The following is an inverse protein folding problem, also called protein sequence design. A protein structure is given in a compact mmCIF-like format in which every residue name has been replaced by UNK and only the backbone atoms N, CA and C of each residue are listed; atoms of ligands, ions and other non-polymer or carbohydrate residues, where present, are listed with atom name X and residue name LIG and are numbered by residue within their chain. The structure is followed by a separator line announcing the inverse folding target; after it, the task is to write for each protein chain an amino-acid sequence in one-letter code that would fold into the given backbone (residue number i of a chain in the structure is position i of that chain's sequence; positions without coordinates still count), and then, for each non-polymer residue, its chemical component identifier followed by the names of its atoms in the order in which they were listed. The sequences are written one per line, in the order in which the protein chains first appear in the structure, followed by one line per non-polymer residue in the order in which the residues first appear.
data_IF_524372718106
#
_entry.id   IF_524372718106
#
_cell.length_a   1.000
_cell.length_b   1.000
_cell.length_c   1.000
_cell.angle_alpha   90.00
_cell.angle_beta   90.00
_cell.angle_gamma   90.00
#
_symmetry.space_group_name_H-M   'P 1'
#
loop_
_entity.id
_entity.type
_entity.pdbx_description
1 polymer ?
#
# COMPACT_ATOMS: atom_id res chain seq x y z
N UNK A 1 10.03 -9.62 24.43
CA UNK A 1 10.12 -10.47 23.03
C UNK A 1 8.88 -10.28 22.65
N UNK A 2 9.03 -10.21 20.94
CA UNK A 2 7.95 -9.46 20.08
C UNK A 2 7.87 -8.35 18.94
N UNK A 3 9.60 -7.84 19.34
CA UNK A 3 9.83 -7.19 18.32
C UNK A 3 11.04 -8.09 17.38
N UNK A 4 11.24 -8.03 15.50
CA UNK A 4 12.11 -8.59 14.98
C UNK A 4 12.66 -7.32 14.16
N UNK A 5 14.03 -7.18 13.90
CA UNK A 5 14.87 -6.11 13.12
C UNK A 5 15.25 -7.02 11.90
N UNK A 6 14.99 -6.25 10.86
CA UNK A 6 15.84 -6.29 9.46
C UNK A 6 15.79 -8.00 8.78
N UNK A 7 16.50 -8.51 8.69
CA UNK A 7 16.69 -9.99 8.35
C UNK A 7 15.93 -11.09 9.52
N UNK A 8 16.06 -10.71 10.59
CA UNK A 8 15.05 -11.44 11.65
C UNK A 8 13.65 -11.30 11.46
N UNK A 9 13.40 -10.46 11.31
CA UNK A 9 11.99 -9.66 10.77
C UNK A 9 11.47 -10.29 9.52
N UNK A 10 12.35 -10.83 8.37
CA UNK A 10 12.28 -11.06 7.47
C UNK A 10 12.17 -12.79 7.44
N UNK A 11 13.14 -13.43 8.14
CA UNK A 11 12.78 -14.79 8.92
C UNK A 11 11.77 -15.17 9.30
N UNK A 12 11.21 -14.62 10.52
CA UNK A 12 10.07 -14.58 11.38
C UNK A 12 9.09 -14.67 10.35
N UNK A 13 8.94 -13.79 9.44
CA UNK A 13 7.62 -14.18 8.55
C UNK A 13 7.72 -14.97 7.60
N UNK A 14 8.94 -15.31 6.99
CA UNK A 14 8.84 -16.53 6.36
C UNK A 14 8.85 -17.81 7.22
N UNK A 15 8.83 -17.66 8.47
CA UNK A 15 8.29 -19.46 9.23
C UNK A 15 7.03 -19.26 8.95
N UNK A 16 6.63 -18.21 8.93
CA UNK A 16 4.87 -18.49 9.10
C UNK A 16 3.98 -18.24 7.63
N UNK A 17 5.02 -18.42 6.68
CA UNK A 17 3.98 -18.15 5.41
C UNK A 17 2.66 -19.05 5.61
N UNK A 18 2.82 -20.19 6.21
CA UNK A 18 1.59 -21.53 5.81
C UNK A 18 0.77 -21.38 6.60
N UNK A 19 0.87 -20.24 7.66
CA UNK A 19 -0.01 -20.15 8.84
C UNK A 19 -1.81 -19.67 7.72
N UNK A 20 -2.55 -20.20 8.54
CA UNK A 20 -4.05 -19.66 7.63
C UNK A 20 -4.08 -18.00 8.98
N UNK A 21 -4.78 -16.74 7.70
CA UNK A 21 -4.66 -15.79 8.93
C UNK A 21 -6.37 -15.58 8.34
N UNK A 22 -6.84 -14.47 9.92
CA UNK A 22 -8.06 -14.86 9.99
C UNK A 22 -8.56 -13.62 9.19
N UNK A 23 -7.93 -12.81 8.36
CA UNK A 23 -8.22 -11.75 7.55
C UNK A 23 -7.76 -12.08 6.06
N UNK A 24 -7.59 -13.18 5.76
CA UNK A 24 -8.05 -13.61 4.78
C UNK A 24 -8.96 -13.71 3.55
N UNK A 25 -9.42 -13.29 2.75
CA UNK A 25 -10.70 -13.48 1.85
C UNK A 25 -10.61 -14.20 0.84
N UNK A 26 -11.35 -14.90 0.31
CA UNK A 26 -11.39 -15.97 -1.06
C UNK A 26 -10.37 -15.41 -1.84
N UNK A 27 -10.27 -14.01 -2.51
CA UNK A 27 -9.38 -13.83 -2.81
C UNK A 27 -7.99 -14.14 -2.92
N UNK A 28 -7.45 -13.87 -1.72
CA UNK A 28 -5.95 -13.88 -1.00
C UNK A 28 -5.70 -15.68 -1.01
N UNK A 29 -6.48 -16.49 -0.51
CA UNK A 29 -6.40 -17.68 -0.46
C UNK A 29 -6.04 -18.09 -2.01
N UNK A 30 -7.01 -17.70 -2.94
CA UNK A 30 -6.53 -17.96 -4.32
C UNK A 30 -5.42 -17.77 -4.99
N UNK A 31 -4.72 -16.71 -4.62
CA UNK A 31 -3.94 -15.89 -5.21
C UNK A 31 -2.45 -16.65 -4.36
N UNK A 32 -2.36 -16.82 -3.05
CA UNK A 32 -1.53 -17.11 -2.07
C UNK A 32 -1.56 -18.87 -2.34
N UNK A 33 -2.18 -19.45 -2.99
CA UNK A 33 -2.10 -20.99 -3.33
C UNK A 33 -0.69 -21.76 -3.25
N UNK A 34 -0.52 -20.85 -4.40
CA UNK A 34 1.35 -21.65 -4.75
C UNK A 34 2.93 -20.61 -4.38
N UNK A 35 2.39 -19.68 -3.70
CA UNK A 35 3.19 -19.00 -3.31
C UNK A 35 4.33 -19.41 -2.04
N UNK A 36 5.28 -19.33 -2.96
CA UNK A 36 6.60 -19.85 -1.69
C UNK A 36 7.81 -19.54 -2.05
N UNK A 37 8.75 -19.37 -0.54
CA UNK A 37 9.83 -18.50 -0.27
C UNK A 37 10.74 -19.54 -0.11
N UNK A 38 11.84 -19.40 -0.76
CA UNK A 38 13.26 -20.52 -0.34
C UNK A 38 14.59 -19.95 -0.65
N UNK A 39 15.07 -19.71 0.17
CA UNK A 39 16.57 -19.29 0.05
C UNK A 39 16.44 -18.15 -0.52
N UNK A 40 15.96 -17.25 -0.21
CA UNK A 40 15.82 -15.69 -0.63
C UNK A 40 14.62 -15.73 -1.91
N UNK A 41 14.49 -16.76 -1.64
CA UNK A 41 13.68 -16.58 -3.81
C UNK A 41 12.52 -16.55 -3.58
N UNK A 42 11.50 -15.68 -3.91
CA UNK A 42 9.82 -15.77 -3.92
C UNK A 42 9.35 -15.89 -5.35
N UNK A 43 8.61 -17.19 -4.86
CA UNK A 43 7.31 -17.73 -6.54
C UNK A 43 5.95 -18.11 -5.68
N UNK A 44 5.24 -18.01 -6.76
CA UNK A 44 4.22 -18.09 -7.12
C UNK A 44 3.45 -16.61 -6.40
N UNK A 45 4.08 -15.40 -7.19
CA UNK A 45 3.49 -14.56 -6.89
C UNK A 45 2.60 -13.83 -7.30
N UNK A 46 1.07 -14.60 -7.40
CA UNK A 46 0.04 -14.32 -8.24
C UNK A 46 -0.81 -13.24 -7.17
N UNK A 47 -1.33 -12.16 -7.94
CA UNK A 47 -2.53 -11.02 -7.37
C UNK A 47 -1.46 -9.89 -6.99
N UNK A 48 0.11 -9.96 -7.33
CA UNK A 48 0.79 -8.67 -6.85
C UNK A 48 1.15 -7.76 -8.40
N UNK A 49 0.00 -7.70 -8.97
CA UNK A 49 -0.19 -6.98 -10.09
C UNK A 49 0.72 -7.32 -11.26
N UNK A 50 1.84 -6.39 -12.27
CA UNK A 50 1.83 -6.19 -13.12
C UNK A 50 3.77 -7.24 -12.84
N UNK A 51 3.97 -7.85 -11.68
CA UNK A 51 5.06 -8.27 -11.30
C UNK A 51 5.93 -8.98 -12.21
N UNK A 52 5.25 -10.60 -12.82
CA UNK A 52 5.82 -11.51 -13.28
C UNK A 52 6.01 -11.37 -14.79
N UNK A 53 5.40 -9.74 -15.23
CA UNK A 53 5.59 -9.30 -16.86
C UNK A 53 6.66 -7.87 -16.80
N UNK A 54 7.53 -7.47 -15.65
CA UNK A 54 8.01 -6.01 -15.36
C UNK A 54 9.41 -6.81 -14.35
N UNK A 55 10.01 -8.11 -15.13
CA UNK A 55 11.70 -7.85 -14.56
C UNK A 55 12.34 -7.44 -15.33
N UNK A 56 13.82 -5.69 -14.94
CA UNK A 56 14.09 -5.56 -15.46
C UNK A 56 14.72 -5.61 -16.67
N UNK A 57 15.03 -6.86 -16.69
CA UNK A 57 15.58 -7.83 -17.56
C UNK A 57 14.93 -8.66 -18.88
N UNK A 58 13.81 -8.61 -18.85
CA UNK A 58 12.87 -9.50 -19.72
C UNK A 58 12.84 -8.79 -20.77
N UNK A 59 12.98 -7.21 -20.62
CA UNK A 59 11.54 -6.90 -21.89
C UNK A 59 13.13 -5.87 -22.55
N UNK A 60 12.53 -6.22 -24.52
CA UNK A 60 12.97 -5.33 -25.16
C UNK A 60 13.59 -3.88 -25.55
N UNK A 61 14.16 -3.33 -25.68
CA UNK A 61 14.37 -1.30 -25.86
C UNK A 61 12.69 -1.37 -25.75
N UNK A 62 12.68 -1.57 -27.61
CA UNK A 62 11.22 -1.46 -27.37
C UNK A 62 10.07 -1.42 -26.78
N UNK A 63 10.05 -2.07 -26.23
CA UNK A 63 9.13 -2.39 -25.37
C UNK A 63 9.24 -1.33 -23.99
N UNK A 64 10.45 -1.24 -23.63
CA UNK A 64 10.63 0.12 -23.02
C UNK A 64 9.97 1.33 -22.96
N UNK A 65 10.18 1.48 -24.73
CA UNK A 65 10.18 2.66 -25.17
C UNK A 65 8.41 3.22 -25.51
N UNK A 66 7.89 2.26 -25.82
CA UNK A 66 6.07 1.83 -25.55
C UNK A 66 5.75 1.77 -24.36
N UNK A 67 6.08 1.65 -23.67
CA UNK A 67 5.88 2.15 -21.83
C UNK A 67 6.24 3.57 -21.68
N UNK A 68 7.32 3.74 -21.75
CA UNK A 68 7.28 5.52 -21.36
C UNK A 68 6.31 6.33 -22.47
N UNK A 69 6.01 5.99 -23.58
CA UNK A 69 5.16 6.36 -24.71
C UNK A 69 3.51 6.01 -24.09
N UNK A 70 3.61 5.19 -24.10
CA UNK A 70 1.82 5.04 -23.21
C UNK A 70 1.57 5.67 -21.58
N UNK A 71 2.64 5.91 -20.88
CA UNK A 71 2.59 6.59 -19.46
C UNK A 71 2.44 7.71 -19.99
N UNK A 72 2.79 8.33 -20.58
CA UNK A 72 2.41 9.97 -20.99
C UNK A 72 1.13 10.62 -21.14
N UNK A 73 0.05 9.95 -21.10
CA UNK A 73 -1.56 9.74 -20.91
C UNK A 73 -1.42 10.28 -18.93
N UNK A 74 -1.01 9.10 -18.29
CA UNK A 74 -1.14 9.43 -17.33
C UNK A 74 -0.27 10.35 -15.89
N UNK A 75 1.14 10.46 -17.02
CA UNK A 75 2.23 11.61 -16.66
C UNK A 75 1.77 13.23 -16.65
N UNK A 76 0.82 12.98 -17.63
CA UNK A 76 -0.29 14.81 -17.91
C UNK A 76 -1.35 15.07 -16.77
N UNK A 77 -1.64 13.35 -16.21
CA UNK A 77 -2.65 14.09 -14.72
C UNK A 77 -2.22 14.26 -13.63
N UNK A 78 -0.79 14.37 -13.47
CA UNK A 78 0.07 14.68 -12.75
C UNK A 78 1.04 16.25 -12.86
N UNK A 79 0.83 16.56 -13.95
CA UNK A 79 1.40 17.88 -14.21
C UNK A 79 0.96 19.04 -13.64
N UNK A 80 -0.73 19.06 -13.33
CA UNK A 80 -1.12 20.10 -12.27
C UNK A 80 -0.82 19.88 -10.91
N UNK A 81 0.14 18.60 -10.19
CA UNK A 81 0.35 18.50 -9.07
C UNK A 81 1.85 18.89 -8.62
N UNK A 82 2.42 20.32 -8.01
CA UNK A 82 3.90 20.28 -7.82
C UNK A 82 4.42 19.51 -7.30
N UNK A 83 4.27 18.43 -6.28
CA UNK A 83 5.14 17.66 -6.33
C UNK A 83 5.50 16.18 -6.88
N UNK A 84 4.66 16.43 -8.44
CA UNK A 84 4.69 15.29 -9.17
C UNK A 84 5.98 14.92 -9.50
N UNK A 85 6.89 15.89 -9.96
CA UNK A 85 8.27 15.78 -10.67
C UNK A 85 9.03 15.39 -9.79
N UNK A 86 9.48 15.71 -8.26
CA UNK A 86 10.08 15.21 -7.28
C UNK A 86 9.86 13.50 -7.51
N UNK A 87 8.43 13.21 -7.26
CA UNK A 87 7.84 12.01 -6.77
C UNK A 87 7.99 10.82 -7.97
N UNK A 88 7.52 11.23 -9.45
CA UNK A 88 8.23 10.30 -10.40
C UNK A 88 9.62 10.32 -10.52
N UNK A 89 10.69 10.91 -10.34
CA UNK A 89 11.81 10.39 -10.34
C UNK A 89 12.28 9.72 -9.06
N UNK A 90 11.88 10.15 -7.95
CA UNK A 90 12.04 8.91 -6.80
C UNK A 90 11.51 7.46 -6.91
N UNK A 91 10.02 7.70 -7.53
CA UNK A 91 9.23 6.61 -7.85
C UNK A 91 10.78 5.08 -9.36
N UNK A 92 11.32 6.34 -10.05
CA UNK A 92 11.57 5.25 -11.09
C UNK A 92 13.55 4.78 -10.40
N UNK A 93 13.79 5.94 -9.38
CA UNK A 93 14.82 5.55 -8.42
C UNK A 93 14.79 4.00 -8.03
N UNK A 94 13.58 4.39 -7.18
CA UNK A 94 13.10 3.43 -6.24
C UNK A 94 12.81 1.88 -7.17
N UNK A 95 12.19 1.84 -8.12
CA UNK A 95 12.21 1.09 -9.09
C UNK A 95 13.32 0.06 -10.12
N UNK A 96 14.08 0.91 -10.11
CA UNK A 96 15.50 0.15 -10.42
C UNK A 96 16.14 -0.51 -9.51
N UNK A 97 16.17 -0.09 -8.40
CA UNK A 97 16.89 -0.19 -7.10
C UNK A 97 16.11 -2.07 -6.70
N UNK A 98 14.91 -1.69 -6.82
CA UNK A 98 13.85 -3.33 -6.84
C UNK A 98 13.85 -4.15 -8.08
N UNK A 99 15.30 -3.89 -9.46
CA UNK A 99 15.24 -4.39 -10.37
C UNK A 99 13.91 -4.62 -11.15
N UNK A 100 13.36 -3.91 -10.92
CA UNK A 100 11.63 -3.91 -11.34
C UNK A 100 11.89 -2.79 -12.53
N UNK A 101 10.98 -2.78 -13.58
CA UNK A 101 10.76 -2.15 -14.55
C UNK A 101 9.45 -1.07 -13.95
N UNK A 102 10.17 0.40 -14.18
CA UNK A 102 9.08 1.69 -14.17
C UNK A 102 7.86 1.23 -15.15
N UNK A 103 6.88 0.66 -13.98
CA UNK A 103 5.51 0.03 -14.76
C UNK A 103 4.30 0.99 -14.57
N UNK A 104 2.82 0.99 -14.85
CA UNK A 104 1.84 1.78 -14.68
C UNK A 104 1.45 1.68 -12.89
N UNK A 105 1.97 0.79 -12.42
CA UNK A 105 1.35 0.61 -11.16
C UNK A 105 1.86 1.36 -10.21
N UNK A 106 3.12 1.57 -10.19
CA UNK A 106 3.87 2.46 -9.69
C UNK A 106 3.93 3.98 -10.17
N UNK A 107 3.81 4.30 -10.97
CA UNK A 107 3.28 5.73 -11.77
C UNK A 107 1.75 5.91 -10.76
N UNK A 108 1.10 5.16 -10.64
CA UNK A 108 -0.11 5.41 -9.78
C UNK A 108 0.63 5.60 -8.44
N UNK A 109 0.80 5.32 -7.79
CA UNK A 109 1.50 5.50 -6.67
C UNK A 109 2.31 6.58 -6.15
N UNK A 110 3.03 7.03 -7.16
CA UNK A 110 3.39 8.23 -7.36
C UNK A 110 2.28 9.46 -7.77
N UNK A 111 1.26 9.27 -8.50
CA UNK A 111 0.29 10.03 -8.64
C UNK A 111 -0.72 10.43 -7.46
N UNK A 112 -0.98 8.80 -6.51
CA UNK A 112 -1.39 8.94 -5.39
C UNK A 112 -0.43 10.17 -4.19
N UNK A 113 0.58 10.09 -3.88
CA UNK A 113 1.78 10.45 -2.94
C UNK A 113 1.83 11.65 -3.71
N UNK A 114 1.73 12.29 -4.67
CA UNK A 114 1.69 13.55 -5.59
C UNK A 114 0.92 14.40 -5.04
N UNK A 115 -0.75 13.71 -5.14
CA UNK A 115 -1.69 14.52 -4.56
C UNK A 115 -1.92 14.47 -2.97
N UNK A 116 -1.81 13.69 -2.55
CA UNK A 116 -1.40 14.10 -1.18
C UNK A 116 -0.84 14.60 -0.48
N UNK A 117 0.35 14.89 -1.19
CA UNK A 117 1.64 16.36 -0.30
C UNK A 117 0.87 17.13 -0.89
N UNK A 118 0.09 17.27 -2.15
CA UNK A 118 -0.67 18.75 -2.81
C UNK A 118 -1.68 19.21 -1.52
N UNK A 119 -2.50 18.26 -1.44
CA UNK A 119 -3.69 18.31 -0.78
C UNK A 119 -3.85 18.72 0.85
N UNK A 120 -3.07 17.63 1.31
CA UNK A 120 -2.53 17.56 2.57
C UNK A 120 -1.25 17.60 3.29
N UNK A 121 -0.40 18.08 2.67
CA UNK A 121 1.14 19.01 2.82
C UNK A 121 1.39 18.48 4.69
N UNK A 122 0.77 18.95 5.39
CA UNK A 122 0.09 19.27 6.90
C UNK A 122 0.19 18.32 8.27
N UNK A 123 -0.46 17.31 7.07
CA UNK A 123 -0.72 15.70 7.68
C UNK A 123 0.34 15.00 8.18
N UNK A 124 1.49 15.10 6.96
CA UNK A 124 2.70 14.72 7.32
C UNK A 124 3.88 14.90 7.86
N UNK A 125 3.14 16.01 9.34
CA UNK A 125 4.26 16.11 10.25
C UNK A 125 5.24 15.06 10.57
N UNK A 126 6.59 15.57 11.74
CA UNK A 126 7.44 14.84 11.76
C UNK A 126 7.56 14.08 12.92
N UNK A 127 5.78 14.39 13.97
CA UNK A 127 5.84 13.82 14.93
C UNK A 127 4.85 12.52 14.43
N UNK A 128 4.41 12.36 13.63
CA UNK A 128 3.41 11.72 12.86
C UNK A 128 3.89 10.47 12.33
N UNK A 129 3.61 9.11 12.44
CA UNK A 129 3.64 8.01 11.18
C UNK A 129 2.46 8.34 10.14
N UNK A 130 3.01 7.59 8.93
CA UNK A 130 2.18 7.21 7.91
C UNK A 130 1.69 5.71 7.91
N UNK A 131 0.30 5.21 8.26
CA UNK A 131 0.01 3.67 7.66
C UNK A 131 -0.43 3.45 6.31
N UNK A 132 0.34 2.54 6.10
CA UNK A 132 -0.23 1.74 4.53
C UNK A 132 -0.96 0.28 5.13
N UNK A 133 -1.65 -0.41 4.26
CA UNK A 133 -2.75 -1.14 4.51
C UNK A 133 -2.79 -1.66 3.20
N UNK A 134 -2.08 -2.80 2.69
CA UNK A 134 -1.93 -2.88 1.56
C UNK A 134 -1.04 -2.75 0.73
N UNK A 135 0.81 -2.35 0.68
CA UNK A 135 1.44 -1.78 -0.63
C UNK A 135 1.76 -2.70 -1.43
N UNK A 136 1.92 -4.00 -1.01
CA UNK A 136 1.76 -4.97 -1.93
C UNK A 136 3.63 -5.44 -2.52
N UNK A 137 4.00 -4.49 -2.92
CA UNK A 137 5.66 -4.24 -3.06
C UNK A 137 6.36 -3.27 -2.15
N UNK A 138 5.60 -2.52 -1.21
CA UNK A 138 6.16 -1.88 -0.21
C UNK A 138 7.10 -0.28 -1.19
N UNK A 139 5.80 0.18 -2.24
CA UNK A 139 6.32 1.03 -3.09
C UNK A 139 6.27 2.13 -2.38
N UNK A 140 4.93 2.42 -2.38
CA UNK A 140 4.24 3.71 -1.26
C UNK A 140 5.08 3.76 0.13
N UNK A 141 5.18 2.83 0.94
CA UNK A 141 6.15 2.69 2.05
C UNK A 141 7.55 3.56 0.99
N UNK A 142 7.93 3.10 0.59
CA UNK A 142 9.28 2.91 -0.29
C UNK A 142 9.56 4.97 -0.49
N UNK A 143 8.35 4.99 -1.42
CA UNK A 143 7.90 6.60 -1.90
C UNK A 143 7.95 7.66 -0.68
N UNK A 144 7.28 7.33 0.22
CA UNK A 144 7.06 7.96 1.47
C UNK A 144 7.80 8.65 2.27
N UNK A 145 8.77 7.45 2.49
CA UNK A 145 10.62 7.48 3.39
C UNK A 145 11.47 8.13 2.26
N UNK A 146 11.49 7.75 0.89
CA UNK A 146 12.70 8.42 -0.05
C UNK A 146 12.33 9.77 -0.40
N UNK A 147 11.01 10.31 -0.32
CA UNK A 147 10.98 11.47 -0.91
C UNK A 147 10.78 12.14 0.47
N UNK A 148 11.28 12.05 2.05
CA UNK A 148 11.09 12.52 3.30
C UNK A 148 9.70 13.17 3.58
N UNK A 149 8.52 11.97 2.75
CA UNK A 149 7.00 12.89 3.11
C UNK A 149 6.77 12.03 4.40
N UNK A 150 7.27 10.95 5.02
CA UNK A 150 7.30 10.84 6.22
C UNK A 150 9.04 10.46 7.27
N UNK A 151 8.57 10.10 8.42
CA UNK A 151 9.77 9.59 8.87
C UNK A 151 9.59 8.26 9.64
N UNK A 152 8.55 7.94 9.85
CA UNK A 152 8.17 6.47 10.21
C UNK A 152 6.86 5.99 9.29
N UNK A 153 6.94 4.61 8.76
CA UNK A 153 5.73 4.00 8.04
C UNK A 153 5.55 2.68 9.02
N UNK A 154 4.34 2.63 9.13
CA UNK A 154 3.73 1.33 9.92
C UNK A 154 3.01 0.51 8.55
N UNK A 155 3.39 -0.36 8.15
CA UNK A 155 2.82 -1.51 6.94
C UNK A 155 2.30 -2.33 7.87
N UNK A 156 0.51 -2.37 7.34
CA UNK A 156 -0.04 -3.33 7.39
C UNK A 156 -0.41 -4.49 6.26
N UNK A 157 -0.37 -5.56 6.33
CA UNK A 157 -0.65 -6.68 5.38
C UNK A 157 -0.87 -8.23 5.43
N UNK A 158 -1.55 -8.95 4.70
CA UNK A 158 -1.49 -10.59 5.15
C UNK A 158 0.07 -10.95 5.02
N UNK A 159 0.60 -11.67 5.99
CA UNK A 159 1.77 -12.64 6.27
C UNK A 159 2.95 -12.45 4.68
N UNK A 160 2.43 -13.03 3.81
CA UNK A 160 2.73 -13.17 2.48
C UNK A 160 2.85 -12.05 1.96
N UNK A 161 2.03 -11.21 1.62
CA UNK A 161 2.15 -9.57 1.22
C UNK A 161 3.11 -8.86 1.82
N UNK A 162 3.06 -9.08 3.41
CA UNK A 162 3.85 -8.18 4.17
C UNK A 162 5.40 -8.94 4.13
N UNK A 163 5.36 -10.06 3.86
CA UNK A 163 6.96 -10.47 3.81
C UNK A 163 7.78 -9.44 2.10
N UNK A 164 6.32 -10.10 1.27
CA UNK A 164 7.08 -8.75 0.27
C UNK A 164 6.89 -7.09 -0.02
N UNK A 165 6.69 -7.12 0.94
CA UNK A 165 6.36 -5.60 1.59
C UNK A 165 8.00 -5.21 1.73
N UNK A 166 8.58 -6.01 3.01
CA UNK A 166 9.75 -5.60 3.83
C UNK A 166 10.86 -5.94 2.88
N UNK A 167 10.72 -7.25 1.83
CA UNK A 167 12.09 -7.40 0.63
C UNK A 167 11.69 -6.43 -0.03
N UNK A 168 10.96 -5.99 -0.70
CA UNK A 168 11.25 -5.10 -1.95
C UNK A 168 11.22 -3.50 -1.41
N UNK A 169 11.16 -3.33 0.03
CA UNK A 169 11.53 -1.87 0.71
C UNK A 169 12.68 -1.90 0.92
N UNK A 170 13.30 -3.15 1.86
CA UNK A 170 14.85 -3.27 2.30
C UNK A 170 15.31 -3.21 0.49
N UNK A 171 15.31 -3.73 -0.76
CA UNK A 171 15.40 -3.59 -1.70
C UNK A 171 15.56 -2.10 -2.28
N UNK A 172 14.77 -1.35 -1.88
CA UNK A 172 14.57 0.08 -2.70
C UNK A 172 15.79 0.90 -1.39
N UNK A 173 15.82 0.77 0.02
CA UNK A 173 16.27 1.40 0.90
C UNK A 173 16.96 1.17 1.26
N UNK A 174 18.29 0.35 0.96
CA UNK A 174 19.14 -0.57 2.15
C UNK A 174 18.94 0.00 3.68
N UNK A 175 19.08 1.22 3.39
CA UNK A 175 20.08 1.88 4.85
C UNK A 175 18.87 2.35 6.25
N UNK A 176 17.32 2.12 5.27
CA UNK A 176 16.47 1.58 6.38
C UNK A 176 16.36 0.54 7.21
N UNK A 177 16.21 0.98 8.35
CA UNK A 177 15.63 -0.19 9.23
C UNK A 177 14.30 -0.60 9.07
N UNK A 178 14.10 -1.84 9.34
CA UNK A 178 12.80 -2.22 9.23
C UNK A 178 12.46 -2.94 10.77
N UNK A 179 11.14 -3.23 11.08
CA UNK A 179 11.08 -4.12 12.49
C UNK A 179 9.59 -4.82 12.16
N UNK A 180 9.88 -5.74 12.20
CA UNK A 180 8.05 -6.89 12.17
C UNK A 180 8.08 -6.49 13.92
N UNK A 181 7.03 -5.82 14.19
CA UNK A 181 5.69 -6.10 15.57
C UNK A 181 5.02 -7.75 16.00
N UNK A 182 5.16 -8.40 16.94
CA UNK A 182 4.32 -9.22 16.73
C UNK A 182 3.54 -9.27 18.13
N UNK A 183 3.59 -8.27 18.82
CA UNK A 183 2.83 -8.08 20.03
C UNK A 183 2.91 -6.55 20.00
N UNK A 184 2.17 -5.93 21.16
CA UNK A 184 1.78 -4.36 21.50
C UNK A 184 2.74 -3.55 21.90
N UNK A 185 3.66 -4.30 22.85
CA UNK A 185 4.63 -3.98 23.60
C UNK A 185 5.89 -4.25 22.99
N UNK A 186 5.71 -4.65 21.59
CA UNK A 186 6.35 -5.24 20.72
C UNK A 186 6.32 -3.73 19.52
N UNK A 187 5.02 -3.34 19.30
CA UNK A 187 5.00 -2.24 18.25
C UNK A 187 5.39 -1.02 18.92
N UNK A 188 5.19 -0.78 20.23
CA UNK A 188 5.40 0.39 21.17
C UNK A 188 6.63 0.72 20.80
N UNK A 189 7.65 -0.56 21.04
CA UNK A 189 9.29 0.08 21.19
C UNK A 189 9.61 -0.35 19.68
N UNK A 190 8.82 -0.81 18.50
CA UNK A 190 9.08 -0.17 17.33
C UNK A 190 9.04 1.04 16.76
N UNK A 191 7.96 1.82 17.31
CA UNK A 191 7.55 3.31 16.99
C UNK A 191 8.52 4.43 18.00
N UNK A 192 8.89 3.87 19.11
CA UNK A 192 9.54 4.31 19.78
C UNK A 192 10.97 4.60 19.48
N UNK A 193 11.41 3.54 18.38
CA UNK A 193 12.90 3.60 17.93
C UNK A 193 13.50 4.45 17.00
N UNK A 194 14.00 5.37 17.05
CA UNK A 194 14.79 6.24 15.93
C UNK A 194 15.43 5.65 14.66
N UNK A 195 15.80 4.57 14.83
CA UNK A 195 16.45 3.95 13.99
C UNK A 195 15.40 3.14 12.69
N UNK A 196 14.63 2.66 13.50
CA UNK A 196 13.25 1.97 13.08
C UNK A 196 13.77 1.48 11.79
N UNK A 197 12.82 2.08 10.77
CA UNK A 197 12.10 3.17 10.39
C UNK A 197 10.33 3.09 9.69
N UNK A 198 10.04 1.05 9.44
CA UNK A 198 9.25 0.76 9.12
C UNK A 198 8.95 0.20 10.04
N UNK A 199 8.04 0.13 10.33
CA UNK A 199 7.26 -1.11 11.33
C UNK A 199 6.06 -1.89 10.57
N UNK A 200 6.47 -3.25 10.72
CA UNK A 200 5.60 -4.15 10.20
C UNK A 200 4.48 -4.89 11.00
N UNK A 201 3.32 -4.66 10.26
CA UNK A 201 2.17 -6.07 11.39
C UNK A 201 1.16 -6.72 10.37
N UNK A 202 1.52 -8.12 10.42
CA UNK A 202 0.83 -8.87 9.89
C UNK A 202 -1.04 -8.39 9.95
N UNK A 203 -2.01 -8.60 8.95
CA UNK A 203 -3.18 -8.29 9.24
C UNK A 203 -4.15 -8.92 10.20
N UNK A 204 -3.81 -9.53 11.02
CA UNK A 204 -4.20 -10.21 12.42
C UNK A 204 -3.70 -9.51 13.48
N UNK A 205 -2.58 -9.01 13.40
CA UNK A 205 -1.85 -7.94 14.49
C UNK A 205 -2.14 -6.36 14.11
N UNK A 206 -3.11 -6.36 13.44
CA UNK A 206 -3.70 -4.65 12.77
C UNK A 206 -4.01 -3.51 13.79
N UNK A 207 -4.92 -4.18 14.71
CA UNK A 207 -5.03 -3.35 16.17
C UNK A 207 -3.65 -2.16 16.86
N UNK A 208 -2.59 -3.15 16.52
CA UNK A 208 -1.45 -2.62 17.04
C UNK A 208 -1.00 -0.76 16.72
N UNK A 209 -1.86 -0.84 15.88
CA UNK A 209 -1.87 0.72 15.69
C UNK A 209 -2.26 1.91 16.40
N UNK A 210 -3.45 1.13 17.11
CA UNK A 210 -4.05 2.10 17.94
C UNK A 210 -3.84 3.49 18.74
N UNK A 211 -2.48 2.73 18.97
CA UNK A 211 -1.81 3.18 20.02
C UNK A 211 -0.55 4.22 19.31
N UNK A 212 -0.26 4.26 18.11
CA UNK A 212 0.53 5.08 17.29
C UNK A 212 -0.28 6.86 16.92
N UNK A 213 0.41 7.65 17.21
CA UNK A 213 -0.23 8.60 16.23
C UNK A 213 0.57 8.26 14.89
N UNK A 214 -0.96 8.58 14.35
CA UNK A 214 -1.20 8.33 12.46
C UNK A 214 -1.45 9.48 12.18
N UNK A 215 -0.92 10.47 11.51
CA UNK A 215 -1.14 11.78 10.62
C UNK A 215 -1.94 11.33 8.97
N UNK A 216 -1.40 10.07 8.56
CA UNK A 216 -2.29 10.06 7.71
C UNK A 216 -2.27 8.31 7.11
N UNK A 217 -3.69 7.63 7.01
CA UNK A 217 -3.63 6.29 6.59
C UNK A 217 -3.80 6.10 4.88
N UNK A 218 -3.49 5.32 4.31
CA UNK A 218 -3.16 4.79 2.94
C UNK A 218 -4.02 3.61 2.36
N UNK A 219 -4.90 3.54 1.49
CA UNK A 219 -5.37 2.33 0.98
C UNK A 219 -5.40 2.14 -0.34
N UNK A 220 -4.75 1.68 -1.05
CA UNK A 220 -4.45 1.36 -2.62
C UNK A 220 -5.24 -0.32 -3.18
N UNK A 221 -6.23 -0.39 -4.00
CA UNK A 221 -6.88 -1.44 -4.42
C UNK A 221 -6.44 -2.15 -3.74
N UNK A 222 -6.88 -2.63 -2.36
CA UNK A 222 -6.37 -3.72 -1.30
C UNK A 222 -7.63 -4.22 -0.55
N UNK A 223 -8.73 -2.65 0.15
CA UNK A 223 -9.88 -3.30 0.67
C UNK A 223 -10.89 -3.83 -0.02
N UNK A 224 -10.39 -3.91 -1.33
CA UNK A 224 -11.35 -4.09 -2.32
C UNK A 224 -11.64 -6.03 -2.58
N UNK A 225 -10.70 -6.32 -1.88
CA UNK A 225 -10.01 -8.29 -1.70
C UNK A 225 -10.10 -8.22 -0.28
N UNK A 226 -10.91 -7.45 0.38
CA UNK A 226 -10.77 -7.90 2.17
C UNK A 226 -12.33 -8.10 1.74
N UNK A 227 -13.01 -9.27 2.82
CA UNK A 227 -14.11 -9.32 3.50
C UNK A 227 -14.79 -8.36 3.95
N UNK A 228 -16.11 -7.74 3.49
CA UNK A 228 -16.88 -6.83 4.54
C UNK A 228 -16.48 -6.60 6.49
N UNK A 229 -16.48 -7.59 6.90
CA UNK A 229 -16.18 -7.57 8.39
C UNK A 229 -14.73 -7.26 8.43
N UNK A 230 -13.90 -7.29 7.93
CA UNK A 230 -12.68 -7.12 7.74
C UNK A 230 -12.39 -5.97 7.54
N UNK A 231 -12.94 -4.93 6.83
CA UNK A 231 -12.62 -3.94 5.99
C UNK A 231 -13.94 -2.90 6.95
N UNK A 232 -14.94 -3.42 7.84
CA UNK A 232 -15.18 -2.34 9.07
C UNK A 232 -14.47 -2.97 10.58
N UNK A 233 -13.57 -3.67 10.82
CA UNK A 233 -12.77 -3.92 11.83
C UNK A 233 -11.40 -2.74 11.28
N UNK A 234 -11.13 -2.51 10.05
CA UNK A 234 -10.17 -1.37 10.01
C UNK A 234 -10.55 -0.21 10.08
N UNK A 235 -11.16 0.02 9.96
CA UNK A 235 -12.35 1.88 9.66
C UNK A 235 -12.79 2.07 11.24
N UNK A 236 -12.90 0.77 11.99
CA UNK A 236 -13.19 1.34 13.19
C UNK A 236 -11.95 1.20 14.43
N UNK A 237 -10.65 0.62 13.89
CA UNK A 237 -9.49 0.88 14.26
C UNK A 237 -9.02 2.08 13.68
N UNK A 238 -8.76 2.30 12.27
CA UNK A 238 -8.62 3.98 11.84
C UNK A 238 -9.36 4.81 12.77
N UNK A 239 -10.39 4.84 13.51
CA UNK A 239 -10.90 5.90 13.93
C UNK A 239 -10.46 6.16 15.14
N UNK A 240 -9.87 4.73 16.02
CA UNK A 240 -9.74 5.11 17.45
C UNK A 240 -7.76 5.42 17.52
N UNK A 241 -7.07 5.37 16.48
CA UNK A 241 -5.50 5.68 16.52
C UNK A 241 -5.10 7.02 17.17
N UNK A 242 -4.33 7.07 17.89
CA UNK A 242 -3.63 7.93 18.95
C UNK A 242 -3.83 9.34 18.18
N UNK A 243 -4.04 10.65 18.88
CA UNK A 243 -3.93 11.84 18.15
C UNK A 243 -4.83 12.35 17.95
N UNK A 244 -4.89 13.59 17.02
CA UNK A 244 -6.27 15.06 17.18
C UNK A 244 -7.22 13.98 15.39
N UNK A 245 -6.22 14.29 14.64
CA UNK A 245 -6.46 14.31 13.35
C UNK A 245 -5.74 13.20 12.47
N UNK A 246 -6.90 12.71 11.66
CA UNK A 246 -6.30 11.14 11.07
C UNK A 246 -6.83 11.69 9.32
N UNK A 247 -6.23 11.95 8.29
CA UNK A 247 -6.50 11.50 7.06
C UNK A 247 -6.62 10.16 6.63
N UNK A 248 -7.55 9.97 6.22
CA UNK A 248 -8.19 8.59 4.87
C UNK A 248 -8.21 8.79 3.67
N UNK A 249 -6.91 8.33 3.14
CA UNK A 249 -6.77 7.88 1.83
C UNK A 249 -7.71 6.42 1.09
N UNK A 250 -8.58 6.35 0.30
CA UNK A 250 -9.32 4.81 0.63
C UNK A 250 -9.23 4.62 -1.15
N UNK A 251 -8.65 4.47 -2.20
CA UNK A 251 -8.76 3.90 -3.65
C UNK A 251 -8.90 2.63 -4.23
N UNK A 252 -10.09 2.23 -4.43
CA UNK A 252 -10.41 1.22 -4.52
C UNK A 252 -11.94 1.06 -5.81
N UNK A 253 -12.10 -0.27 -6.65
CA UNK A 253 -13.32 -0.62 -7.39
C UNK A 253 -14.99 -0.04 -6.66
N UNK A 254 -15.71 0.39 -7.37
CA UNK A 254 -17.04 0.71 -6.67
C UNK A 254 -17.70 -0.57 -6.30
N UNK A 255 -17.53 -1.58 -7.40
CA UNK A 255 -18.03 -3.13 -6.82
C UNK A 255 -16.91 -3.84 -7.24
N UNK A 256 -16.76 -4.84 -6.42
CA UNK A 256 -15.83 -6.33 -6.70
C UNK A 256 -16.46 -7.31 -5.97
N UNK A 257 -16.67 -8.77 -7.02
CA UNK A 257 -17.21 -9.88 -6.62
C UNK A 257 -15.77 -10.83 -6.43
N UNK A 258 -15.75 -10.97 -5.42
CA UNK A 258 -14.93 -12.01 -5.02
C UNK A 258 -14.76 -13.74 -4.95
N UNK A 259 -14.11 -14.57 -5.05
CA UNK A 259 -14.54 -16.25 -5.66
C UNK A 259 -15.14 -16.69 -4.85
N UNK A 260 -15.43 -16.74 -3.93
CA UNK A 260 -16.17 -17.32 -2.96
C UNK A 260 -18.00 -16.42 -3.10
N UNK A 261 -18.08 -15.15 -3.88
CA UNK A 261 -19.36 -15.06 -4.71
C UNK A 261 -19.58 -13.49 -3.81
N UNK A 262 -19.04 -13.33 -2.55
CA UNK A 262 -18.98 -11.76 -1.78
C UNK A 262 -18.83 -10.75 -2.46
N UNK A 263 -20.03 -9.82 -2.66
CA UNK A 263 -19.67 -8.52 -3.42
C UNK A 263 -19.37 -7.66 -2.35
N UNK A 264 -18.07 -6.49 -2.81
CA UNK A 264 -17.54 -5.74 -1.86
C UNK A 264 -17.98 -4.68 -2.13
N UNK A 265 -18.50 -3.09 -1.69
CA UNK A 265 -18.96 -1.80 -2.50
C UNK A 265 -17.93 -1.03 -1.78
N UNK A 266 -17.48 0.05 -2.46
CA UNK A 266 -16.51 0.99 -1.89
C UNK A 266 -18.24 2.02 -1.44
N UNK A 267 -19.31 2.03 -1.43
CA UNK A 267 -20.53 2.25 -0.65
C UNK A 267 -20.35 2.15 0.29
N UNK A 268 -20.61 1.06 0.95
CA UNK A 268 -20.63 0.20 2.00
C UNK A 268 -19.92 -0.19 2.87
N UNK A 269 -18.27 0.81 2.84
CA UNK A 269 -17.45 0.81 3.83
C UNK A 269 -18.15 1.87 4.48
N UNK A 270 -17.64 1.80 6.19
CA UNK A 270 -18.17 2.26 7.11
C UNK A 270 -17.31 3.40 7.30
N UNK A 271 -17.60 4.81 6.26
CA UNK A 271 -17.90 5.60 6.20
C UNK A 271 -18.77 6.69 7.17
N UNK A 272 -18.79 7.29 8.13
CA UNK A 272 -19.33 8.29 8.72
C UNK A 272 -20.11 9.21 7.97
N UNK A 273 -21.19 10.17 7.76
CA UNK A 273 -21.42 10.92 7.83
C UNK A 273 -20.88 12.69 8.02
N UNK A 274 -20.57 12.06 9.70
CA UNK A 274 -19.10 13.13 10.22
C UNK A 274 -17.87 13.30 9.90
N UNK A 275 -17.68 12.49 8.76
CA UNK A 275 -16.58 12.65 8.08
C UNK A 275 -15.85 13.39 6.94
N UNK A 276 -15.22 14.79 7.17
CA UNK A 276 -14.92 15.64 6.83
C UNK A 276 -14.09 15.45 5.08
N UNK A 277 -15.34 15.14 4.47
CA UNK A 277 -14.49 14.63 2.77
C UNK A 277 -14.07 15.56 1.92
N UNK A 278 -13.08 15.64 1.83
CA UNK A 278 -11.64 16.86 0.97
C UNK A 278 -12.19 15.96 -0.36
N UNK A 279 -12.36 15.11 -0.69
CA UNK A 279 -12.03 14.46 -2.03
C UNK A 279 -13.12 13.37 -2.37
N UNK A 280 -13.96 12.86 -3.48
CA UNK A 280 -14.58 12.03 -3.37
C UNK A 280 -14.98 11.54 -5.06
N UNK A 281 -14.31 11.01 -5.81
CA UNK A 281 -14.50 10.89 -7.09
C UNK A 281 -13.78 9.49 -7.85
N UNK A 282 -14.28 9.15 -9.54
CA UNK A 282 -13.89 8.43 -9.83
C UNK A 282 -12.42 8.64 -10.10
N UNK A 283 -11.15 7.92 -9.43
CA UNK A 283 -9.95 8.10 -9.29
C UNK A 283 -9.31 8.13 -11.45
N UNK A 284 -8.76 9.32 -11.54
CA UNK A 284 -8.46 9.88 -12.82
C UNK A 284 -7.71 8.75 -13.44
N UNK A 285 -6.21 8.07 -12.35
CA UNK A 285 -5.37 7.40 -13.03
C UNK A 285 -5.44 6.10 -12.92
N UNK A 286 -6.77 5.58 -11.99
CA UNK A 286 -7.14 4.22 -12.36
C UNK A 286 -7.99 3.89 -12.65
N UNK A 287 -8.92 4.52 -13.73
CA UNK A 287 -9.72 4.12 -14.45
C UNK A 287 -9.48 3.31 -15.62
N UNK A 288 -8.19 3.09 -16.56
CA UNK A 288 -7.89 2.19 -17.25
C UNK A 288 -6.30 2.37 -17.14
N UNK A 289 -5.72 1.04 -18.15
CA UNK A 289 -4.43 0.58 -17.78
C UNK A 289 -4.41 0.71 -19.71
N UNK A 290 -2.57 0.12 -19.69
CA UNK A 290 -2.32 0.00 -21.12
C UNK A 290 -2.09 -1.45 -21.71
N UNK A 291 -1.92 -1.68 -22.58
CA UNK A 291 -1.23 -3.17 -22.79
C UNK A 291 -0.93 -3.51 -24.47
N UNK A 292 0.10 -4.31 -24.78
CA UNK A 292 0.46 -4.13 -26.13
C UNK A 292 -0.71 -5.12 -26.80
N UNK A 293 -0.99 -4.53 -27.70
CA UNK A 293 -2.29 -4.85 -28.73
C UNK A 293 -3.58 -3.90 -28.77
N UNK A 294 -4.40 -3.95 -29.60
CA UNK A 294 -5.70 -3.31 -30.29
C UNK A 294 -6.61 -3.78 -29.13
N UNK A 295 -7.69 -2.54 -28.35
CA UNK A 295 -7.30 -1.17 -28.12
C UNK A 295 -5.92 -0.98 -27.20
N UNK A 296 -5.35 -0.36 -27.10
CA UNK A 296 -4.03 -0.06 -26.22
C UNK A 296 -4.40 -0.02 -25.02
N UNK A 297 -5.19 1.54 -24.73
CA UNK A 297 -6.11 1.89 -23.60
C UNK A 297 -7.60 0.87 -23.10
N UNK A 298 -7.09 0.68 -21.98
CA UNK A 298 -8.06 -0.59 -21.51
C UNK A 298 -8.90 -0.21 -20.46
N UNK A 299 -10.42 0.16 -20.26
CA UNK A 299 -11.15 -0.09 -18.97
C UNK A 299 -10.52 -1.02 -18.09
N UNK A 300 -10.79 -0.53 -16.31
CA UNK A 300 -10.36 -1.89 -15.90
C UNK A 300 -12.25 -2.31 -15.42
N UNK A 301 -11.73 -4.18 -15.02
CA UNK A 301 -13.06 -4.65 -14.61
C UNK A 301 -13.75 -3.68 -13.54
N UNK A 302 -14.50 -2.92 -14.13
CA UNK A 302 -15.32 -1.89 -13.13
C UNK A 302 -14.31 -0.67 -12.74
N UNK A 303 -15.69 0.81 -12.54
CA UNK A 303 -14.89 1.75 -12.25
C UNK A 303 -14.27 1.86 -10.82
N UNK A 304 -12.98 2.99 -10.52
CA UNK A 304 -12.04 2.92 -9.48
C UNK A 304 -12.57 4.29 -9.02
N UNK A 305 -13.09 4.32 -7.79
CA UNK A 305 -13.54 5.72 -6.49
C UNK A 305 -11.66 5.88 -5.40
N UNK A 306 -11.90 6.80 -5.50
CA UNK A 306 -10.68 7.41 -4.82
C UNK A 306 -11.96 8.42 -3.58
N UNK A 307 -11.24 8.17 -2.51
CA UNK A 307 -11.78 9.28 -1.10
C UNK A 307 -10.75 9.01 -0.45
N UNK A 308 -10.59 11.04 0.01
CA UNK A 308 -9.48 11.43 0.87
C UNK A 308 -10.43 11.89 1.72
N UNK A 309 -10.66 11.53 3.52
CA UNK A 309 -11.38 11.98 4.41
C UNK A 309 -10.51 12.39 5.18
N UNK A 310 -11.06 13.54 6.40
CA UNK A 310 -10.78 13.95 7.54
C UNK A 310 -11.76 12.65 8.25
N UNK A 311 -11.33 11.21 9.21
CA UNK A 311 -11.85 10.61 9.97
C UNK A 311 -12.86 11.10 11.14
N UNK A 312 -13.83 11.68 10.98
CA UNK A 312 -14.48 11.91 12.72
C UNK A 312 -13.98 10.66 13.69
N UNK A 313 -14.05 11.30 15.00
CA UNK A 313 -13.85 10.03 15.99
C UNK A 313 -15.09 9.42 16.16
N UNK A 314 -14.45 8.16 16.93
CA UNK A 314 -15.94 7.77 17.85
C UNK A 314 -15.21 8.48 19.36
N UNK A 315 -16.52 8.91 19.70
CA UNK A 315 -16.57 9.09 21.35
C UNK A 315 -15.97 8.42 22.05
N UNK A 316 -14.86 7.88 22.72
CA UNK A 316 -14.64 6.88 23.84
C UNK A 316 -15.71 7.03 24.75
N UNK A 317 -16.68 6.61 24.93
CA UNK A 317 -17.80 5.76 26.25
C UNK A 317 -17.35 5.10 27.25
#
# INVERSE_FOLDING_TARGET
MGLFHDSDAIQTLSEHIKDSEAGASSHWLEMHRDFSFHQGKLAGIKGFGTYQLLRAGSKSYVQRVAHVFFQRRFRAMGSSLPPFLKVDRVGYEISARQNQQYGLDRLRQVLTLSLLLDRIPHAFADDRATLVIGDGFGMLSALLLATSATRKVVVVNLTKTLLVDMIFIRMALPDVGVALATSQAGFDRGMGDARVSVVALRSDDYSFFQSAKIGVAVNVASMQEMNPPTIANYFSALRQVSGRELFFYCCNREEKRLPDGTNVRFSDYPWSVDDGVLLDEPCPWHQEFYQLGWPIFRPYDGPIRHRLALLSRKAIV
#
